data_IF_265078180526
#
_entry.id   IF_265078180526
#
_cell.length_a   1.000
_cell.length_b   1.000
_cell.length_c   1.000
_cell.angle_alpha   90.00
_cell.angle_beta   90.00
_cell.angle_gamma   90.00
#
_symmetry.space_group_name_H-M   'P 1'
#
loop_
_entity.id
_entity.type
_entity.pdbx_description
1 polymer ?
#
# COMPACT_ATOMS: atom_id res chain seq x y z
N UNK A 1 6.57 8.38 -6.95
CA UNK A 1 6.55 9.65 -6.87
C UNK A 1 6.33 9.48 -4.99
N UNK A 2 5.76 8.94 -4.16
CA UNK A 2 5.31 8.93 -3.14
C UNK A 2 6.93 8.20 -2.07
N UNK A 3 7.25 7.44 -2.70
CA UNK A 3 8.71 6.64 -1.99
C UNK A 3 9.76 7.41 -2.57
N UNK A 4 9.50 8.49 -3.30
CA UNK A 4 10.47 9.21 -3.75
C UNK A 4 10.29 10.75 -2.43
N UNK A 5 9.60 10.66 -1.97
CA UNK A 5 9.20 11.65 -1.07
C UNK A 5 9.47 11.43 0.46
N UNK A 6 9.80 10.01 0.86
CA UNK A 6 9.86 9.19 2.20
C UNK A 6 8.53 9.12 2.98
N UNK A 7 7.57 9.11 1.90
CA UNK A 7 6.13 9.23 3.23
C UNK A 7 5.22 7.97 2.89
N UNK A 8 5.55 7.59 4.41
CA UNK A 8 5.15 5.88 4.56
C UNK A 8 3.94 5.73 4.31
N UNK A 9 3.30 4.57 3.47
CA UNK A 9 2.26 4.53 2.95
C UNK A 9 0.73 4.31 4.18
N UNK A 10 -0.13 5.23 4.83
CA UNK A 10 -0.66 4.98 5.52
C UNK A 10 -0.29 6.40 6.64
N UNK A 11 0.34 6.83 6.35
CA UNK A 11 0.43 7.67 6.89
C UNK A 11 0.10 9.12 7.64
N UNK A 12 -0.97 9.13 6.58
CA UNK A 12 -2.11 10.21 7.36
C UNK A 12 -3.23 9.56 7.87
N UNK A 13 -3.25 8.67 7.64
CA UNK A 13 -4.31 7.80 8.06
C UNK A 13 -3.65 7.39 9.86
N UNK A 14 -2.25 7.02 9.83
CA UNK A 14 -1.85 6.90 11.43
C UNK A 14 -2.07 8.17 11.88
N UNK A 15 -1.87 9.61 11.20
CA UNK A 15 -1.67 10.80 12.03
C UNK A 15 -3.19 11.19 12.46
N UNK A 16 -4.45 10.85 11.95
CA UNK A 16 -5.52 10.76 12.23
C UNK A 16 -6.02 10.21 13.47
N UNK A 17 -5.85 9.17 13.44
CA UNK A 17 -5.41 7.82 14.37
C UNK A 17 -4.85 8.17 16.02
N UNK A 18 -3.81 9.05 15.84
CA UNK A 18 -3.29 9.05 16.70
C UNK A 18 -4.17 10.66 17.61
N UNK A 19 -4.59 11.54 16.55
CA UNK A 19 -5.11 12.66 16.65
C UNK A 19 -6.30 12.41 17.27
N UNK A 20 -6.89 11.60 17.20
CA UNK A 20 -8.44 11.36 17.83
C UNK A 20 -8.19 10.69 19.33
N UNK A 21 -7.12 9.71 19.33
CA UNK A 21 -6.86 9.28 20.87
C UNK A 21 -5.85 10.42 21.58
N UNK A 22 -5.42 11.14 21.06
CA UNK A 22 -4.85 12.73 22.00
C UNK A 22 -6.38 13.18 22.44
N UNK A 23 -7.45 12.88 22.03
CA UNK A 23 -8.65 13.47 22.28
C UNK A 23 -9.73 13.14 22.97
N UNK A 24 -9.75 11.57 23.00
CA UNK A 24 -10.63 10.71 23.83
C UNK A 24 -12.01 10.71 22.17
N UNK A 25 -11.24 10.41 21.11
CA UNK A 25 -12.53 10.60 19.99
C UNK A 25 -12.71 9.38 19.92
N UNK A 26 -14.00 8.67 19.65
CA UNK A 26 -14.26 7.17 18.85
C UNK A 26 -13.68 6.54 17.67
N UNK A 27 -13.01 5.67 17.32
CA UNK A 27 -12.22 5.62 16.25
C UNK A 27 -13.13 4.33 16.02
N UNK A 28 -13.53 4.04 14.25
CA UNK A 28 -14.23 3.44 13.80
C UNK A 28 -13.53 2.41 12.75
N UNK A 29 -13.84 1.34 12.20
CA UNK A 29 -12.93 0.81 11.52
C UNK A 29 -14.52 0.50 10.30
N UNK A 30 -14.41 1.60 9.27
CA UNK A 30 -15.48 1.73 8.23
C UNK A 30 -15.10 1.14 6.93
N UNK A 31 -13.96 0.77 6.71
CA UNK A 31 -13.41 -0.32 5.45
C UNK A 31 -13.45 -1.46 6.14
N UNK A 32 -13.60 -2.98 4.91
CA UNK A 32 -13.52 -4.30 5.30
C UNK A 32 -11.86 -4.44 5.28
N UNK A 33 -11.67 -5.96 5.59
CA UNK A 33 -10.78 -6.58 5.46
C UNK A 33 -9.76 -6.02 4.15
N UNK A 34 -8.58 -5.73 4.55
CA UNK A 34 -7.87 -5.08 3.30
C UNK A 34 -7.52 -6.27 2.50
N UNK A 35 -7.52 -7.89 2.57
CA UNK A 35 -7.30 -8.99 2.33
C UNK A 35 -8.63 -9.06 1.16
N UNK A 36 -9.90 -8.62 1.28
CA UNK A 36 -11.59 -8.69 0.66
C UNK A 36 -10.89 -7.79 -0.57
N UNK A 37 -10.53 -6.03 -0.36
CA UNK A 37 -10.11 -5.13 -0.91
C UNK A 37 -9.44 -5.92 -2.39
N UNK A 38 -8.22 -6.17 -2.02
CA UNK A 38 -7.26 -7.05 -2.64
C UNK A 38 -7.11 -7.67 -3.48
N UNK A 39 -7.87 -8.65 -2.87
CA UNK A 39 -8.57 -9.86 -3.76
C UNK A 39 -9.27 -9.43 -4.99
N UNK A 40 -10.25 -8.26 -4.54
CA UNK A 40 -11.41 -7.59 -5.58
C UNK A 40 -10.89 -6.89 -6.36
N UNK A 41 -9.42 -6.08 -6.24
CA UNK A 41 -8.61 -5.41 -7.27
C UNK A 41 -8.00 -5.82 -8.26
N UNK A 42 -7.94 -7.00 -7.38
CA UNK A 42 -6.79 -8.34 -8.15
C UNK A 42 -7.55 -9.29 -8.88
N UNK A 43 -9.02 -9.15 -8.86
CA UNK A 43 -10.25 -10.08 -9.87
C UNK A 43 -10.93 -9.02 -10.77
N UNK A 44 -10.79 -7.31 -10.69
CA UNK A 44 -11.04 -6.65 -11.38
C UNK A 44 -9.98 -6.28 -12.76
N UNK A 45 -9.06 -6.70 -12.49
CA UNK A 45 -7.98 -6.72 -13.80
C UNK A 45 -7.88 -7.67 -14.68
N UNK A 46 -7.54 -7.46 -16.23
CA UNK A 46 -7.32 -8.56 -17.33
C UNK A 46 -6.09 -9.63 -16.81
N UNK A 47 -6.25 -10.53 -17.31
CA UNK A 47 -5.29 -11.54 -16.97
C UNK A 47 -3.97 -11.50 -17.12
N UNK A 48 -3.42 -10.82 -18.50
CA UNK A 48 -2.05 -10.29 -19.01
C UNK A 48 -1.67 -9.15 -18.33
N UNK A 49 -2.37 -8.05 -17.94
CA UNK A 49 -2.18 -6.86 -16.67
C UNK A 49 -1.86 -7.60 -15.24
N UNK A 50 -2.53 -8.50 -14.85
CA UNK A 50 -2.75 -8.90 -13.81
C UNK A 50 -0.74 -9.85 -13.64
N UNK A 51 -0.27 -10.44 -14.60
CA UNK A 51 0.85 -10.97 -14.48
C UNK A 51 1.76 -9.78 -14.64
N UNK A 52 1.53 -8.75 -15.21
CA UNK A 52 2.52 -7.46 -15.54
C UNK A 52 2.72 -7.08 -13.89
N UNK A 53 1.45 -6.82 -13.11
CA UNK A 53 1.30 -6.53 -11.69
C UNK A 53 2.34 -7.95 -10.51
N UNK A 54 2.07 -8.40 -11.07
CA UNK A 54 3.40 -10.22 -10.29
C UNK A 54 4.26 -9.88 -10.78
N UNK A 55 5.14 -10.15 -11.93
CA UNK A 55 6.22 -9.66 -12.35
C UNK A 55 6.79 -8.07 -11.66
N UNK A 56 5.84 -7.10 -11.89
CA UNK A 56 6.78 -6.37 -11.23
C UNK A 56 7.18 -5.85 -9.55
N UNK A 57 6.22 -7.03 -9.23
CA UNK A 57 5.98 -6.82 -7.66
C UNK A 57 7.59 -8.00 -7.49
N UNK A 58 7.42 -8.86 -7.88
CA UNK A 58 8.52 -9.68 -8.00
C UNK A 58 9.38 -9.47 -8.11
N UNK A 59 10.03 -8.16 -9.38
CA UNK A 59 10.96 -7.58 -10.20
C UNK A 59 11.41 -6.58 -8.33
N UNK A 60 10.27 -6.26 -7.75
CA UNK A 60 10.74 -5.16 -6.85
C UNK A 60 11.53 -5.87 -5.34
N UNK A 61 11.07 -6.56 -5.84
CA UNK A 61 12.32 -7.46 -4.25
C UNK A 61 13.12 -8.33 -4.41
N UNK A 62 13.99 -7.95 -5.91
CA UNK A 62 15.03 -8.42 -6.39
C UNK A 62 15.63 -7.01 -5.67
N UNK A 63 16.95 -7.10 -5.43
CA UNK A 63 18.09 -6.20 -4.81
C UNK A 63 18.48 -5.21 -6.22
N UNK A 64 18.30 -4.14 -6.45
CA UNK A 64 18.89 -3.02 -7.87
C UNK A 64 20.41 -3.30 -6.98
N UNK A 65 21.32 -4.41 -7.88
CA UNK A 65 22.51 -4.09 -7.73
C UNK A 65 22.92 -2.56 -8.28
N UNK A 66 23.51 -1.60 -7.11
CA UNK A 66 24.00 -0.32 -7.57
C UNK A 66 25.10 -0.96 -8.57
N UNK A 67 25.21 -0.30 -9.69
CA UNK A 67 26.22 -0.35 -10.57
C UNK A 67 26.77 0.39 -10.39
N UNK A 68 27.86 0.75 -9.80
CA UNK A 68 28.25 1.79 -9.67
C UNK A 68 29.18 2.15 -11.29
N UNK A 69 29.38 2.86 -11.72
CA UNK A 69 30.15 3.64 -12.73
C UNK A 69 31.38 4.13 -11.79
#
# INVERSE_FOLDING_TARGET
LAEQFGIEPGAEMKAAIDGAEARDLPIWLIDREVGITLKRAVRSVGFMERLGIMGGLAGSVIPREDVEE
#
